data_IF_192282619639
#
_entry.id   IF_192282619639
#
_cell.length_a   1.000
_cell.length_b   1.000
_cell.length_c   1.000
_cell.angle_alpha   90.00
_cell.angle_beta   90.00
_cell.angle_gamma   90.00
#
_symmetry.space_group_name_H-M   'P 1'
#
loop_
_entity.id
_entity.type
_entity.pdbx_description
1 polymer ?
#
# COMPACT_ATOMS: atom_id res chain seq x y z
N UNK A 1 -17.02 -10.92 17.30
CA UNK A 1 -15.58 -10.22 16.95
C UNK A 1 -15.91 -10.73 15.26
N UNK A 2 -15.75 -10.15 14.21
CA UNK A 2 -15.61 -10.28 13.37
C UNK A 2 -16.64 -9.34 12.24
N UNK A 3 -15.94 -7.92 11.91
CA UNK A 3 -16.47 -6.72 10.45
C UNK A 3 -15.85 -7.48 9.62
N UNK A 4 -16.51 -8.45 8.83
CA UNK A 4 -16.21 -8.41 7.12
C UNK A 4 -17.04 -7.69 6.22
N UNK A 5 -16.39 -6.36 5.92
CA UNK A 5 -17.07 -5.52 5.05
C UNK A 5 -16.20 -5.59 4.78
N UNK A 6 -16.41 -5.84 3.04
CA UNK A 6 -16.25 -5.44 1.65
C UNK A 6 -15.05 -5.58 1.16
N UNK A 7 -14.14 -6.50 0.58
CA UNK A 7 -12.90 -6.45 -0.31
C UNK A 7 -12.50 -5.88 -1.00
N UNK A 8 -11.83 -5.04 -0.02
CA UNK A 8 -10.61 -4.30 0.02
C UNK A 8 -9.09 -5.38 0.71
N UNK A 9 -8.69 -5.98 -0.06
CA UNK A 9 -7.91 -7.42 0.62
C UNK A 9 -6.07 -6.68 0.22
N UNK A 10 -5.90 -6.29 1.70
CA UNK A 10 -4.80 -5.21 2.00
C UNK A 10 -3.44 -5.74 0.79
N UNK A 11 -2.76 -4.65 0.53
CA UNK A 11 -1.77 -5.21 -0.36
C UNK A 11 -0.65 -6.08 1.08
N UNK A 12 -0.20 -6.94 -0.01
CA UNK A 12 0.90 -8.26 0.98
C UNK A 12 2.13 -7.78 -0.11
N UNK A 13 3.38 -8.06 0.60
CA UNK A 13 4.30 -7.64 0.21
C UNK A 13 4.41 -8.94 -0.98
N UNK A 14 5.07 -7.92 -1.63
CA UNK A 14 5.42 -8.71 -3.53
C UNK A 14 4.23 -8.22 -4.28
N UNK A 15 2.94 -7.69 -3.63
CA UNK A 15 2.03 -6.88 -4.64
C UNK A 15 2.51 -5.89 -5.11
N UNK A 16 2.00 -5.41 -6.74
CA UNK A 16 2.45 -4.16 -7.43
C UNK A 16 1.16 -3.07 -6.93
N UNK A 17 1.35 -1.72 -6.26
CA UNK A 17 0.63 -0.72 -6.12
C UNK A 17 0.90 0.40 -6.72
N UNK A 18 0.08 1.07 -6.60
CA UNK A 18 -0.35 2.09 -7.71
C UNK A 18 -0.81 3.63 -6.95
N UNK A 19 -0.23 4.81 -6.97
CA UNK A 19 -0.80 5.33 -5.77
C UNK A 19 -0.86 7.02 -6.70
N UNK A 20 -1.48 8.05 -6.21
CA UNK A 20 -1.47 9.30 -6.78
C UNK A 20 -0.42 9.69 -6.27
N UNK A 21 0.51 10.82 -6.82
CA UNK A 21 1.25 11.84 -6.24
C UNK A 21 1.10 13.04 -7.24
N UNK A 22 0.22 14.90 -6.83
CA UNK A 22 0.45 15.75 -7.37
C UNK A 22 -0.34 15.96 -8.90
N UNK A 23 -1.23 14.45 -8.96
CA UNK A 23 -1.86 13.93 -10.37
C UNK A 23 -1.01 13.29 -11.06
N UNK A 24 -0.25 12.86 -10.50
CA UNK A 24 0.01 11.52 -11.55
C UNK A 24 0.13 10.41 -11.00
N UNK A 25 -0.32 9.04 -11.56
CA UNK A 25 0.17 8.11 -11.06
C UNK A 25 0.95 7.35 -10.71
N UNK A 26 1.85 7.02 -9.81
CA UNK A 26 2.62 6.12 -9.42
C UNK A 26 2.61 4.72 -9.38
N UNK A 27 3.89 3.85 -9.78
CA UNK A 27 3.17 2.60 -9.21
C UNK A 27 4.85 2.08 -8.30
N UNK A 28 4.43 1.21 -7.66
CA UNK A 28 5.80 0.70 -7.23
C UNK A 28 4.97 -0.94 -6.68
N UNK A 29 6.39 -1.12 -6.33
CA UNK A 29 6.17 -2.72 -4.83
C UNK A 29 5.87 -2.41 -3.55
N UNK A 30 5.27 -3.58 -2.97
CA UNK A 30 5.29 -3.41 -1.55
C UNK A 30 6.59 -4.39 -0.74
N UNK A 31 7.51 -3.81 0.06
CA UNK A 31 8.16 -4.08 0.24
C UNK A 31 8.15 -5.10 1.64
N UNK A 32 7.12 -4.18 2.55
CA UNK A 32 6.72 -5.05 3.96
C UNK A 32 5.53 -4.04 4.37
N UNK A 33 4.69 -4.95 5.23
CA UNK A 33 3.68 -4.41 6.16
C UNK A 33 4.17 -3.34 7.62
N UNK A 34 4.09 -2.30 8.18
CA UNK A 34 4.44 -1.87 9.13
C UNK A 34 3.57 -1.72 9.86
N UNK A 35 3.01 -2.31 11.18
CA UNK A 35 1.96 -2.37 12.22
C UNK A 35 2.61 -1.78 13.45
N UNK A 36 4.03 -1.19 13.45
CA UNK A 36 4.52 -0.90 14.12
C UNK A 36 5.45 0.57 14.66
N UNK A 37 5.86 1.15 15.29
CA UNK A 37 6.87 2.17 15.05
C UNK A 37 8.15 1.95 14.95
N UNK A 38 8.38 2.54 13.48
CA UNK A 38 9.94 1.55 13.03
C UNK A 38 10.37 3.13 12.56
N UNK A 39 11.63 2.47 12.19
CA UNK A 39 12.37 3.94 10.89
C UNK A 39 12.19 2.91 9.20
N UNK A 40 11.65 3.61 8.40
CA UNK A 40 11.56 3.11 7.19
C UNK A 40 11.27 4.61 5.53
N UNK A 41 11.48 4.57 4.79
CA UNK A 41 12.26 5.14 3.65
C UNK A 41 12.91 6.74 4.47
N UNK A 42 13.65 6.56 5.25
CA UNK A 42 14.68 7.70 5.85
C UNK A 42 13.45 8.36 6.73
N UNK A 43 12.63 8.18 7.29
CA UNK A 43 11.91 8.46 8.27
C UNK A 43 11.44 8.02 9.00
N UNK A 44 10.61 8.25 10.57
CA UNK A 44 10.13 7.90 11.30
C UNK A 44 8.63 7.56 10.86
N UNK A 45 8.09 6.45 10.87
CA UNK A 45 6.89 5.58 10.60
C UNK A 45 6.20 5.76 11.99
N UNK A 46 5.06 6.23 12.11
CA UNK A 46 4.54 6.59 13.44
C UNK A 46 2.78 5.01 12.54
N UNK A 47 3.04 3.95 12.63
CA UNK A 47 2.25 3.20 11.99
C UNK A 47 1.80 1.70 13.92
N UNK A 48 1.34 1.55 13.68
CA UNK A 48 0.32 0.92 14.14
C UNK A 48 -0.77 -0.05 14.03
N UNK A 49 -0.91 -1.35 15.04
CA UNK A 49 -1.49 -2.58 14.93
C UNK A 49 -3.24 -2.11 13.93
N UNK A 50 -3.84 -0.99 14.64
CA UNK A 50 -4.52 -0.26 14.21
C UNK A 50 -5.11 0.58 12.46
N UNK A 51 -3.46 1.22 12.50
CA UNK A 51 -3.18 1.87 11.52
C UNK A 51 -2.02 1.26 10.82
N UNK A 52 -1.97 0.21 9.88
CA UNK A 52 -0.65 -0.24 9.40
C UNK A 52 -0.44 0.47 8.77
N UNK A 53 1.17 0.95 8.30
CA UNK A 53 1.62 0.75 7.14
C UNK A 53 2.34 0.43 6.29
N UNK A 54 2.54 0.60 5.08
CA UNK A 54 3.34 -0.16 3.98
C UNK A 54 4.07 0.38 3.29
N UNK A 55 5.20 -0.20 3.61
CA UNK A 55 6.40 0.34 2.33
C UNK A 55 6.47 -0.19 1.47
N UNK A 56 6.20 0.93 0.58
CA UNK A 56 6.71 0.47 -1.23
C UNK A 56 7.58 1.24 -1.99
N UNK A 57 8.07 0.82 -3.19
CA UNK A 57 9.38 0.83 -3.78
C UNK A 57 8.65 1.48 -4.91
N UNK A 58 9.16 2.53 -5.30
CA UNK A 58 8.75 2.98 -6.78
C UNK A 58 9.81 2.27 -7.49
N UNK A 59 8.39 1.49 -8.87
CA UNK A 59 9.02 0.97 -9.98
C UNK A 59 9.97 2.03 -10.76
N UNK A 60 9.45 3.01 -10.54
CA UNK A 60 10.16 5.00 -11.48
C UNK A 60 11.10 4.94 -11.02
N UNK A 61 11.74 5.52 -9.69
CA UNK A 61 12.96 5.88 -9.44
C UNK A 61 13.50 4.67 -8.51
N UNK A 62 12.90 3.62 -8.26
CA UNK A 62 14.08 2.94 -7.13
C UNK A 62 13.65 3.54 -5.44
N UNK A 63 12.97 4.62 -5.14
CA UNK A 63 12.73 5.04 -3.88
C UNK A 63 11.88 4.34 -3.32
N UNK A 64 12.46 4.14 -2.17
CA UNK A 64 11.08 3.86 -0.92
C UNK A 64 10.33 4.59 -0.59
N UNK A 65 9.28 4.42 -0.57
CA UNK A 65 8.22 5.23 -0.09
C UNK A 65 7.21 4.42 1.32
N UNK A 66 6.62 5.10 2.05
CA UNK A 66 5.47 4.62 3.13
C UNK A 66 4.18 5.47 2.85
N UNK A 67 3.15 4.49 2.67
CA UNK A 67 1.74 4.97 2.62
C UNK A 67 0.52 4.22 3.12
N UNK A 68 -0.25 4.54 3.86
CA UNK A 68 -1.24 4.19 4.00
C UNK A 68 -1.59 2.76 3.20
N UNK A 69 -2.60 1.96 4.02
CA UNK A 69 -2.91 0.89 2.61
C UNK A 69 -4.18 1.62 2.02
N UNK A 70 -5.09 2.61 2.70
CA UNK A 70 -6.09 3.40 1.97
C UNK A 70 -5.73 4.26 0.76
N UNK A 71 -4.35 4.64 0.81
CA UNK A 71 -3.83 5.23 -0.49
C UNK A 71 -3.34 4.95 -1.36
N UNK A 72 -3.05 3.15 -1.32
CA UNK A 72 -2.56 2.06 -2.27
C UNK A 72 -3.74 1.62 -2.53
N UNK A 73 -3.72 1.86 -4.18
CA UNK A 73 -4.44 1.06 -5.34
C UNK A 73 -3.86 -0.14 -5.81
N UNK A 74 -4.15 -1.38 -5.31
CA UNK A 74 -3.92 -2.51 -5.79
C UNK A 74 -3.91 -2.85 -6.92
N UNK A 75 -3.10 -3.19 -7.61
CA UNK A 75 -3.08 -3.69 -9.08
C UNK A 75 -3.64 -4.97 -9.11
N UNK A 76 -4.19 -5.98 -8.62
CA UNK A 76 -4.56 -6.90 -8.95
C UNK A 76 -4.51 -7.42 -10.29
N UNK A 77 -3.32 -8.48 -10.16
CA UNK A 77 -3.48 -9.31 -11.84
C UNK A 77 -4.58 -9.95 -12.46
N UNK A 78 -5.83 -9.36 -12.53
CA UNK A 78 -6.61 -9.71 -13.18
C UNK A 78 -7.55 -10.71 -12.31
N UNK A 79 -8.64 -9.91 -12.10
CA UNK A 79 -9.73 -10.84 -12.06
C UNK A 79 -11.39 -10.12 -11.95
N UNK A 80 -12.14 -10.15 -13.11
CA UNK A 80 -12.98 -9.32 -13.52
C UNK A 80 -14.47 -9.11 -12.34
N UNK A 81 -14.87 -8.12 -12.54
CA UNK A 81 -15.97 -7.42 -11.76
C UNK A 81 -15.90 -5.89 -12.40
N UNK A 82 -16.94 -4.95 -13.00
CA UNK A 82 -18.79 -4.98 -12.94
C UNK A 82 -18.18 -4.33 -11.28
N UNK A 83 -19.03 -3.03 -11.03
CA UNK A 83 -20.49 -2.91 -11.62
C UNK A 83 -20.63 -1.14 -11.91
N UNK A 84 -21.60 -1.46 -13.39
CA UNK A 84 -22.29 0.19 -13.85
C UNK A 84 -22.07 1.67 -12.88
#
# INVERSE_FOLDING_TARGET
MAKDTSGKKQPAKGDKVAWRTHGTETTGTVQRKITERTEAAGRTVDASPDDPQYEVRSDKSGSPAVHKPSALKRKEQRGSGGDE
#
